data_IF_975234138881
#
_entry.id   IF_975234138881
#
_cell.length_a   1.000
_cell.length_b   1.000
_cell.length_c   1.000
_cell.angle_alpha   90.00
_cell.angle_beta   90.00
_cell.angle_gamma   90.00
#
_symmetry.space_group_name_H-M   'P 1'
#
loop_
_entity.id
_entity.type
_entity.pdbx_description
1 polymer ?
#
# COMPACT_ATOMS: atom_id res chain seq x y z
N UNK A 1 -3.35 15.30 18.56
CA UNK A 1 -4.46 13.91 17.43
C UNK A 1 -5.35 14.39 16.61
N UNK A 2 -5.32 13.98 15.72
CA UNK A 2 -6.22 14.31 14.94
C UNK A 2 -7.16 13.20 14.69
N UNK A 3 -8.65 13.48 15.00
CA UNK A 3 -10.14 12.80 15.00
C UNK A 3 -9.99 12.13 13.35
N UNK A 4 -10.35 11.14 13.33
CA UNK A 4 -10.80 10.74 11.74
C UNK A 4 -12.76 10.73 11.87
N UNK A 5 -13.36 10.94 13.09
CA UNK A 5 -14.70 11.11 12.84
C UNK A 5 -14.95 11.99 11.23
N UNK A 6 -15.98 11.70 10.34
CA UNK A 6 -16.21 12.57 9.65
C UNK A 6 -15.62 12.97 8.55
N UNK A 7 -14.35 12.55 8.64
CA UNK A 7 -13.65 12.70 7.77
C UNK A 7 -13.27 11.76 6.98
N UNK A 8 -13.28 11.92 5.38
CA UNK A 8 -13.76 11.52 3.99
C UNK A 8 -12.47 10.49 3.74
N UNK A 9 -11.96 9.52 3.79
CA UNK A 9 -10.92 8.56 3.64
C UNK A 9 -10.74 7.55 2.03
N UNK A 10 -10.43 7.67 1.41
CA UNK A 10 -9.98 6.88 -0.12
C UNK A 10 -9.42 5.81 0.48
N UNK A 11 -9.67 4.66 0.10
CA UNK A 11 -8.85 3.59 0.12
C UNK A 11 -8.41 2.46 -1.11
N UNK A 12 -7.97 2.32 -1.81
CA UNK A 12 -7.52 1.92 -3.02
C UNK A 12 -6.72 0.36 -2.34
N UNK A 13 -7.91 -1.07 -3.03
CA UNK A 13 -7.45 -2.07 -2.91
C UNK A 13 -7.99 -2.59 -1.72
N UNK A 14 -9.00 -1.84 -1.51
CA UNK A 14 -9.61 -2.28 -0.11
C UNK A 14 -10.86 -3.76 -0.16
N UNK A 15 -10.96 -4.72 -1.60
CA UNK A 15 -11.78 -5.69 -1.38
C UNK A 15 -10.89 -6.56 -0.30
N UNK A 16 -9.55 -6.54 0.30
CA UNK A 16 -8.71 -7.67 1.07
C UNK A 16 -7.78 -6.98 1.48
N UNK A 17 -7.38 -7.84 2.30
CA UNK A 17 -5.88 -7.68 3.00
C UNK A 17 -6.02 -6.30 3.60
N UNK A 18 -4.72 -5.76 4.03
CA UNK A 18 -4.07 -4.52 4.27
C UNK A 18 -5.47 -3.32 4.12
N UNK A 19 -5.48 -3.30 2.74
CA UNK A 19 -7.01 -2.61 2.46
C UNK A 19 -8.03 -2.36 3.19
N UNK A 20 -8.73 -3.31 2.95
CA UNK A 20 -10.08 -3.74 4.01
C UNK A 20 -9.88 -3.46 5.52
N UNK A 21 -9.13 -4.18 6.06
CA UNK A 21 -8.44 -4.33 7.18
C UNK A 21 -8.69 -2.57 7.78
N UNK A 22 -8.00 -1.65 7.03
CA UNK A 22 -8.05 -0.29 7.26
C UNK A 22 -9.03 0.23 7.09
N UNK A 23 -9.89 0.07 5.93
CA UNK A 23 -11.54 0.49 5.34
C UNK A 23 -11.98 0.26 7.23
N UNK A 24 -12.17 -0.89 7.39
CA UNK A 24 -12.93 -1.04 8.21
C UNK A 24 -12.01 -0.55 9.97
N UNK A 25 -11.30 -0.44 10.24
CA UNK A 25 -10.60 0.38 11.03
C UNK A 25 -10.70 1.60 11.16
N UNK A 26 -11.12 2.39 10.03
CA UNK A 26 -11.81 3.79 9.80
C UNK A 26 -12.72 3.89 9.96
N UNK A 27 -13.80 2.79 9.42
CA UNK A 27 -15.51 3.02 9.62
C UNK A 27 -15.44 3.29 10.99
N UNK A 28 -14.67 1.90 11.51
CA UNK A 28 -14.93 2.08 13.30
C UNK A 28 -14.74 3.15 13.73
N UNK A 29 -13.72 4.14 13.29
CA UNK A 29 -13.41 5.45 14.13
C UNK A 29 -14.03 6.44 13.72
N UNK A 30 -15.83 6.53 12.75
CA UNK A 30 -16.27 6.98 12.50
C UNK A 30 -16.12 7.69 11.03
N UNK A 31 -15.21 7.39 10.27
CA UNK A 31 -14.85 8.34 9.42
C UNK A 31 -15.83 7.66 8.16
N UNK A 32 -16.00 8.74 6.90
CA UNK A 32 -16.72 8.16 5.80
C UNK A 32 -15.50 7.42 4.78
N UNK A 33 -15.82 6.03 4.39
CA UNK A 33 -15.33 5.30 3.78
C UNK A 33 -15.16 5.29 2.17
N UNK A 34 -14.51 5.55 1.51
CA UNK A 34 -14.61 4.71 -0.05
C UNK A 34 -13.65 4.04 -0.20
N UNK A 35 -14.47 3.13 -0.66
CA UNK A 35 -13.66 1.55 -1.13
C UNK A 35 -13.62 1.70 -3.00
N UNK A 36 -11.84 1.21 -2.87
CA UNK A 36 -11.86 1.34 -4.56
C UNK A 36 -11.25 0.27 -4.98
N UNK A 37 -11.65 -0.81 -5.63
CA UNK A 37 -10.96 -2.22 -6.24
C UNK A 37 -11.45 -2.53 -7.88
N UNK A 38 -10.91 -3.47 -8.13
CA UNK A 38 -11.16 -3.98 -9.20
C UNK A 38 -12.46 -4.96 -8.92
N UNK A 39 -12.67 -5.25 -7.60
CA UNK A 39 -13.92 -6.18 -7.58
C UNK A 39 -15.11 -5.95 -6.62
N UNK A 40 -15.67 -4.90 -8.00
CA UNK A 40 -16.89 -4.38 -7.15
C UNK A 40 -17.86 -5.06 -6.37
N UNK A 41 -18.52 -6.19 -6.71
CA UNK A 41 -19.45 -6.89 -6.21
C UNK A 41 -18.75 -7.38 -4.61
N UNK A 42 -17.49 -7.82 -4.78
CA UNK A 42 -16.63 -8.35 -3.08
C UNK A 42 -17.08 -6.96 -2.31
N UNK A 43 -16.45 -5.88 -2.86
CA UNK A 43 -16.59 -4.78 -1.75
C UNK A 43 -17.90 -4.13 -1.66
N UNK A 44 -19.22 -4.46 -2.54
CA UNK A 44 -20.65 -4.32 -1.73
C UNK A 44 -20.56 -5.36 -0.83
N UNK A 45 -20.75 -6.60 -1.29
CA UNK A 45 -20.80 -7.60 0.24
C UNK A 45 -20.01 -7.29 1.49
N UNK A 46 -18.88 -6.67 1.63
CA UNK A 46 -17.74 -6.37 2.09
C UNK A 46 -18.36 -4.92 3.46
N UNK A 47 -19.50 -4.18 2.23
CA UNK A 47 -19.34 -2.96 2.51
C UNK A 47 -19.98 -2.52 4.22
N UNK A 48 -21.05 -3.84 4.25
CA UNK A 48 -21.66 -3.40 5.85
C UNK A 48 -20.32 -3.65 7.21
N UNK A 49 -19.41 -4.59 6.54
CA UNK A 49 -18.42 -4.54 7.70
C UNK A 49 -17.79 -3.61 8.02
N UNK A 50 -17.52 -2.36 7.31
CA UNK A 50 -16.80 -1.45 7.10
C UNK A 50 -17.66 -0.18 8.10
N UNK A 51 -18.90 0.36 7.17
CA UNK A 51 -19.69 1.51 7.81
C UNK A 51 -21.00 1.61 7.52
N UNK A 52 -22.18 1.93 8.38
CA UNK A 52 -23.41 1.89 7.64
C UNK A 52 -23.39 2.70 6.19
N UNK A 53 -24.38 2.19 5.34
CA UNK A 53 -24.84 2.99 4.00
C UNK A 53 -24.37 4.14 3.64
N UNK A 54 -24.49 5.11 4.93
CA UNK A 54 -24.32 6.82 4.54
C UNK A 54 -23.12 6.91 4.49
N UNK A 55 -22.47 6.16 5.01
CA UNK A 55 -20.64 6.27 5.17
C UNK A 55 -19.73 5.83 4.92
N UNK A 56 -20.40 4.99 3.82
CA UNK A 56 -19.62 3.99 2.73
C UNK A 56 -20.10 4.43 1.46
N UNK A 57 -18.84 4.33 0.54
CA UNK A 57 -19.39 4.19 -0.60
C UNK A 57 -18.41 3.24 -1.50
N UNK A 58 -18.57 2.68 -2.64
CA UNK A 58 -17.77 1.31 -3.23
C UNK A 58 -17.39 1.85 -4.46
N UNK A 59 -15.95 1.95 -4.98
CA UNK A 59 -15.95 2.48 -6.34
C UNK A 59 -15.69 1.39 -7.34
N UNK A 60 -15.81 0.99 -8.10
CA UNK A 60 -14.87 0.20 -9.22
C UNK A 60 -13.87 0.78 -10.15
N UNK A 61 -12.41 0.54 -9.61
CA UNK A 61 -11.46 1.44 -10.21
C UNK A 61 -10.49 0.63 -9.87
N UNK A 62 -9.88 0.19 -11.40
CA UNK A 62 -8.21 -0.32 -11.91
C UNK A 62 -7.23 1.14 -11.64
N UNK A 63 -6.05 1.18 -10.75
CA UNK A 63 -5.24 2.21 -10.77
C UNK A 63 -4.49 1.98 -11.93
N UNK A 64 -4.59 1.00 -12.53
CA UNK A 64 -3.36 1.49 -13.87
C UNK A 64 -4.65 2.48 -14.92
N UNK A 65 -5.93 2.62 -14.91
CA UNK A 65 -5.77 3.25 -15.67
C UNK A 65 -6.64 4.90 -15.01
N UNK A 66 -6.16 5.60 -16.30
CA UNK A 66 -6.14 6.74 -15.51
C UNK A 66 -7.59 7.51 -14.91
N UNK A 67 -8.30 7.00 -16.04
CA UNK A 67 -9.73 7.69 -16.33
C UNK A 67 -10.73 6.58 -14.98
N UNK A 68 -10.54 5.72 -14.63
CA UNK A 68 -10.81 5.05 -13.05
C UNK A 68 -10.66 6.25 -12.04
N UNK A 69 -9.49 6.18 -12.35
CA UNK A 69 -8.43 7.19 -10.99
C UNK A 69 -9.30 8.78 -10.95
N UNK A 70 -9.65 9.17 -11.87
CA UNK A 70 -10.19 10.23 -11.90
C UNK A 70 -11.83 10.19 -11.83
N UNK A 71 -12.64 9.43 -11.86
CA UNK A 71 -13.78 9.05 -11.46
C UNK A 71 -14.27 8.09 -10.14
N UNK A 72 -13.42 7.84 -9.51
CA UNK A 72 -13.04 7.84 -8.18
C UNK A 72 -13.28 9.31 -7.28
N UNK A 73 -12.23 9.88 -7.81
CA UNK A 73 -12.23 10.88 -7.16
C UNK A 73 -13.17 11.85 -7.19
N UNK A 74 -13.66 12.25 -8.53
CA UNK A 74 -15.41 12.61 -9.02
C UNK A 74 -16.36 11.89 -7.98
N UNK A 75 -16.34 10.50 -7.98
CA UNK A 75 -17.28 10.22 -7.26
C UNK A 75 -17.43 10.80 -5.99
N UNK A 76 -16.34 10.31 -5.56
CA UNK A 76 -16.10 11.01 -3.80
C UNK A 76 -16.41 11.83 -3.54
N UNK A 77 -15.90 12.80 -4.27
CA UNK A 77 -16.44 14.82 -4.02
C UNK A 77 -18.01 14.69 -4.29
N UNK A 78 -18.53 14.24 -5.49
CA UNK A 78 -19.94 14.12 -5.72
C UNK A 78 -20.56 13.45 -4.33
N UNK A 79 -20.13 12.39 -3.59
CA UNK A 79 -21.17 11.62 -2.41
C UNK A 79 -20.76 12.59 -1.28
N UNK A 80 -19.62 13.01 -0.88
CA UNK A 80 -18.85 13.46 0.34
C UNK A 80 -18.34 14.72 0.61
N UNK A 81 -18.61 15.66 -1.00
CA UNK A 81 -18.10 17.48 -0.94
C UNK A 81 -16.72 17.64 -0.70
N UNK A 82 -15.45 16.59 -0.24
CA UNK A 82 -14.12 16.37 0.14
C UNK A 82 -14.09 15.33 0.15
N UNK A 83 -12.55 15.58 0.01
CA UNK A 83 -11.37 14.51 0.16
C UNK A 83 -10.20 14.83 1.55
N UNK A 84 -10.33 14.08 2.91
CA UNK A 84 -9.32 14.44 3.95
C UNK A 84 -8.12 12.75 3.71
N UNK A 85 -8.37 12.36 3.29
CA UNK A 85 -7.50 11.42 3.46
C UNK A 85 -7.06 10.48 1.94
N UNK A 86 -6.49 10.58 1.19
CA UNK A 86 -5.94 9.15 0.41
C UNK A 86 -5.05 8.02 0.53
N UNK A 87 -5.49 6.67 1.19
CA UNK A 87 -4.60 5.78 1.35
C UNK A 87 -4.22 4.96 0.26
N UNK A 88 -3.06 5.13 -0.89
CA UNK A 88 -2.49 4.33 -1.66
C UNK A 88 -2.02 2.85 -1.12
N UNK A 89 -2.91 2.09 -1.63
CA UNK A 89 -2.63 0.33 -0.64
C UNK A 89 -2.71 -0.62 -2.01
N UNK A 90 -3.48 -0.06 -3.09
CA UNK A 90 -3.84 -0.61 -4.36
C UNK A 90 -1.96 -1.78 -4.52
N UNK A 91 -2.04 -2.76 -4.65
CA UNK A 91 -0.48 -3.21 -5.07
C UNK A 91 -0.48 -4.68 -5.38
N UNK A 92 0.61 -5.11 -6.41
CA UNK A 92 0.77 -6.60 -6.47
C UNK A 92 2.51 -6.19 -5.98
N UNK A 93 2.97 -7.73 -5.80
CA UNK A 93 4.13 -8.22 -5.63
C UNK A 93 4.53 -9.71 -6.71
N UNK A 94 5.95 -9.69 -6.77
CA UNK A 94 6.42 -10.49 -7.61
C UNK A 94 7.59 -11.82 -7.02
N UNK A 95 7.52 -13.07 -7.27
CA UNK A 95 8.76 -13.62 -6.86
C UNK A 95 9.05 -14.59 -7.81
N UNK A 96 10.44 -14.04 -8.13
CA UNK A 96 10.81 -14.78 -9.34
C UNK A 96 12.61 -14.04 -9.72
N UNK A 97 13.61 -15.18 -10.54
CA UNK A 97 15.15 -14.27 -10.32
C UNK A 97 14.64 -12.99 -11.85
N UNK A 98 16.01 -12.41 -11.65
CA UNK A 98 15.03 -11.48 -12.55
C UNK A 98 16.08 -11.96 -14.20
N UNK A 99 16.71 -12.59 -14.08
CA UNK A 99 17.37 -13.28 -15.61
C UNK A 99 16.21 -14.72 -15.95
N UNK A 100 14.75 -14.84 -15.63
CA UNK A 100 14.41 -15.25 -15.66
C UNK A 100 12.83 -14.45 -15.90
N UNK A 101 12.72 -13.45 -16.02
CA UNK A 101 11.70 -12.46 -15.57
C UNK A 101 11.26 -11.91 -17.12
N UNK A 102 9.70 -12.16 -17.28
CA UNK A 102 9.08 -12.02 -18.40
C UNK A 102 9.10 -9.76 -18.11
N UNK A 103 10.25 -8.97 -18.92
CA UNK A 103 9.68 -7.77 -18.73
C UNK A 103 8.58 -7.10 -18.04
N UNK A 104 7.23 -7.90 -19.20
CA UNK A 104 5.73 -7.43 -18.85
C UNK A 104 5.63 -7.74 -17.63
N UNK A 105 5.87 -8.43 -16.37
CA UNK A 105 5.90 -8.07 -15.05
C UNK A 105 6.07 -7.17 -14.65
N UNK A 106 7.58 -6.47 -15.20
CA UNK A 106 8.13 -5.55 -14.35
C UNK A 106 7.23 -4.54 -14.90
N UNK A 107 6.83 -4.27 -15.88
CA UNK A 107 5.77 -3.04 -16.25
C UNK A 107 4.20 -3.11 -15.50
N UNK A 108 3.67 -4.64 -15.31
CA UNK A 108 2.54 -4.88 -14.48
C UNK A 108 2.69 -4.18 -12.90
N UNK A 109 4.33 -4.29 -12.08
CA UNK A 109 4.40 -4.13 -10.84
C UNK A 109 4.47 -2.69 -10.86
N UNK A 110 5.11 -1.56 -11.95
CA UNK A 110 5.04 -0.28 -11.96
C UNK A 110 4.15 0.47 -12.49
N UNK A 111 3.04 -0.54 -12.75
CA UNK A 111 1.31 0.43 -13.37
C UNK A 111 0.99 -0.08 -12.25
N UNK A 112 0.44 -0.83 -11.58
CA UNK A 112 -0.22 -0.90 -10.42
C UNK A 112 0.71 -0.15 -9.21
N UNK A 113 1.48 -0.77 -8.75
CA UNK A 113 1.99 0.21 -7.54
C UNK A 113 2.61 1.43 -7.54
N UNK A 114 2.97 2.05 -8.63
CA UNK A 114 3.80 3.18 -8.98
C UNK A 114 2.73 4.02 -9.59
N UNK A 115 2.27 3.75 -10.72
CA UNK A 115 1.39 4.62 -11.60
C UNK A 115 0.57 4.93 -11.03
N UNK A 116 -0.59 3.77 -10.59
CA UNK A 116 -1.94 3.68 -9.27
C UNK A 116 -1.39 4.65 -8.49
N UNK A 117 -0.43 4.99 -7.52
CA UNK A 117 -0.28 5.69 -6.64
C UNK A 117 -0.07 7.29 -6.94
N UNK A 118 0.43 7.38 -8.03
CA UNK A 118 1.31 8.90 -8.70
C UNK A 118 -0.70 9.14 -9.63
N UNK A 119 -1.19 7.89 -10.20
CA UNK A 119 -2.66 8.64 -11.14
C UNK A 119 -3.92 9.22 -9.81
N UNK A 120 -3.60 8.37 -9.18
CA UNK A 120 -4.62 8.94 -7.36
C UNK A 120 -4.16 9.73 -6.76
N UNK A 121 -3.02 9.92 -6.82
CA UNK A 121 -2.68 10.92 -5.53
C UNK A 121 -2.68 12.51 -6.46
N UNK A 122 -2.91 12.54 -7.78
CA UNK A 122 -2.76 13.72 -9.16
C UNK A 122 -3.87 14.23 -8.80
N UNK A 123 -5.43 13.55 -9.12
CA UNK A 123 -6.38 13.84 -9.37
C UNK A 123 -7.02 13.61 -7.69
N UNK A 124 -6.45 13.68 -6.72
CA UNK A 124 -7.28 14.01 -5.21
C UNK A 124 -6.36 14.64 -4.59
N UNK A 125 -5.34 15.27 -4.94
CA UNK A 125 -4.41 16.25 -4.63
C UNK A 125 -4.82 17.60 -4.05
N UNK A 126 -5.47 18.26 -5.12
CA UNK A 126 -6.30 19.79 -4.71
C UNK A 126 -7.31 19.79 -3.31
N UNK A 127 -7.88 18.32 -3.30
CA UNK A 127 -9.11 18.57 -2.18
C UNK A 127 -8.04 18.49 -0.98
N UNK A 128 -6.97 17.44 -1.39
CA UNK A 128 -6.33 17.07 -0.25
C UNK A 128 -5.23 18.36 0.24
N UNK A 129 -5.02 19.25 -0.56
CA UNK A 129 -4.47 21.12 0.10
C UNK A 129 -5.56 21.32 0.54
N UNK A 130 -6.95 21.31 0.03
CA UNK A 130 -8.05 22.47 0.50
C UNK A 130 -8.45 21.56 2.38
N UNK A 131 -8.20 20.61 2.33
CA UNK A 131 -8.37 19.78 3.26
C UNK A 131 -7.11 19.88 4.47
N UNK A 132 -5.96 20.30 4.36
CA UNK A 132 -5.04 20.24 4.91
C UNK A 132 -4.74 18.65 5.44
N UNK A 133 -4.85 18.00 4.62
CA UNK A 133 -5.40 16.34 4.54
C UNK A 133 -3.99 15.71 4.59
N UNK A 134 -4.30 14.35 4.15
CA UNK A 134 -3.22 13.29 4.03
C UNK A 134 -3.47 12.54 2.43
N UNK A 135 -1.84 12.37 2.27
CA UNK A 135 -1.58 10.97 1.16
C UNK A 135 -0.65 10.44 2.19
N UNK A 136 -1.18 9.22 1.68
CA UNK A 136 -0.53 7.59 2.32
C UNK A 136 0.16 6.64 1.48
N UNK A 137 1.12 6.53 1.29
CA UNK A 137 1.52 5.12 0.05
C UNK A 137 2.00 4.21 1.28
N UNK A 138 0.99 2.93 0.87
CA UNK A 138 1.40 1.63 1.33
C UNK A 138 2.51 0.53 0.52
N UNK A 139 4.21 1.24 1.43
CA UNK A 139 5.21 0.80 0.42
C UNK A 139 5.08 -0.52 1.31
N UNK A 140 6.66 -1.32 1.14
CA UNK A 140 7.03 -2.37 1.96
C UNK A 140 8.64 -2.22 3.02
N UNK A 141 8.99 -2.48 3.63
CA UNK A 141 10.21 -2.46 4.34
C UNK A 141 11.51 -2.99 2.62
N UNK A 142 10.73 -3.84 1.60
CA UNK A 142 11.38 -3.97 0.27
C UNK A 142 11.37 -2.29 -0.64
N UNK A 143 10.94 -1.06 -0.01
CA UNK A 143 10.65 0.26 -0.49
C UNK A 143 12.16 0.73 0.15
N UNK A 144 13.01 0.63 1.31
CA UNK A 144 13.95 1.05 1.72
C UNK A 144 15.05 -0.29 1.60
N UNK A 145 15.08 -1.78 2.02
CA UNK A 145 16.07 -2.53 1.31
C UNK A 145 15.63 -3.87 0.53
N UNK A 146 16.29 -3.57 -0.25
CA UNK A 146 16.28 -4.57 -1.44
C UNK A 146 15.76 -6.05 -0.77
N UNK A 147 15.04 -6.91 -2.20
CA UNK A 147 14.51 -8.38 -1.75
C UNK A 147 15.44 -8.92 -2.57
N UNK A 148 15.61 -10.37 -3.24
CA UNK A 148 16.05 -11.21 -3.81
C UNK A 148 14.92 -12.02 -4.35
N UNK A 149 14.45 -11.92 -5.60
CA UNK A 149 13.37 -12.23 -6.72
C UNK A 149 12.64 -11.73 -6.55
N UNK A 150 12.79 -10.02 -5.69
CA UNK A 150 11.57 -8.78 -6.32
C UNK A 150 12.23 -7.73 -6.76
N UNK A 151 12.89 -8.02 -7.73
CA UNK A 151 13.37 -6.83 -8.10
C UNK A 151 12.65 -5.75 -8.86
N UNK A 152 11.14 -6.04 -9.64
CA UNK A 152 10.24 -5.03 -10.07
C UNK A 152 9.34 -4.35 -8.81
N UNK A 153 9.30 -5.47 -8.00
CA UNK A 153 8.44 -5.00 -6.84
C UNK A 153 9.11 -4.11 -5.82
N UNK A 154 10.58 -4.48 -5.39
CA UNK A 154 11.22 -3.32 -5.23
C UNK A 154 11.77 -2.30 -5.40
N UNK A 155 11.78 -2.29 -6.87
CA UNK A 155 12.23 -0.70 -7.68
C UNK A 155 10.62 -0.31 -7.41
N UNK A 156 9.38 -0.11 -7.61
CA UNK A 156 8.17 0.24 -7.88
C UNK A 156 8.03 0.54 -6.20
N UNK A 157 8.42 -0.03 -5.42
CA UNK A 157 8.34 0.71 -4.07
C UNK A 157 8.89 1.73 -3.45
N UNK A 158 10.51 1.44 -4.16
CA UNK A 158 11.75 2.47 -3.78
C UNK A 158 10.81 4.13 -4.89
N UNK A 159 10.14 3.85 -5.73
CA UNK A 159 9.71 4.41 -6.85
C UNK A 159 8.91 5.35 -5.61
N UNK A 160 8.15 4.70 -5.49
CA UNK A 160 6.46 5.41 -4.98
C UNK A 160 7.26 6.24 -3.64
N UNK A 161 8.33 5.38 -3.01
CA UNK A 161 8.72 6.04 -2.08
C UNK A 161 9.59 7.67 -2.40
N UNK A 162 10.03 7.82 -3.29
CA UNK A 162 10.90 8.61 -3.79
C UNK A 162 9.65 9.90 -4.45
N UNK A 163 8.59 9.27 -4.84
CA UNK A 163 7.43 10.54 -5.29
C UNK A 163 7.24 11.22 -3.62
N UNK A 164 6.80 10.12 -2.89
CA UNK A 164 5.89 10.67 -1.48
C UNK A 164 6.91 11.78 -1.24
N UNK A 165 8.56 11.19 -0.57
CA UNK A 165 9.88 12.07 -0.36
C UNK A 165 9.27 13.37 -0.94
N UNK A 166 9.70 13.53 -2.34
CA UNK A 166 9.63 14.87 -2.76
C UNK A 166 7.95 15.64 -2.75
N UNK A 167 6.86 15.20 -3.07
CA UNK A 167 5.68 15.96 -2.46
C UNK A 167 5.33 16.22 -0.85
N UNK A 168 6.18 15.03 -0.37
CA UNK A 168 6.22 16.29 0.96
C UNK A 168 6.81 17.64 1.32
N UNK A 169 7.82 17.44 0.61
CA UNK A 169 8.71 18.82 0.52
C UNK A 169 8.14 19.85 -0.17
N UNK A 170 7.39 19.54 -1.49
CA UNK A 170 7.00 20.64 -2.29
C UNK A 170 5.83 21.11 -1.66
N UNK A 171 4.88 20.58 -0.79
CA UNK A 171 3.57 20.63 -0.16
C UNK A 171 3.75 21.37 1.62
N UNK A 172 5.35 21.66 2.09
CA UNK A 172 5.20 21.64 3.24
C UNK A 172 4.70 22.42 4.15
N UNK A 173 4.87 23.97 3.03
CA UNK A 173 3.97 25.01 3.81
C UNK A 173 2.57 24.82 3.62
N UNK A 174 1.78 23.98 2.64
CA UNK A 174 0.55 24.00 2.31
C UNK A 174 -0.43 22.86 3.89
N UNK A 175 0.26 22.55 4.56
CA UNK A 175 0.04 21.72 5.32
C UNK A 175 -0.70 20.21 5.34
N UNK A 176 -0.10 19.92 4.04
CA UNK A 176 -0.13 18.44 3.42
C UNK A 176 0.43 17.44 4.15
N UNK A 177 -0.24 16.38 4.58
CA UNK A 177 0.80 15.13 5.49
C UNK A 177 0.99 13.87 4.67
N UNK A 178 2.09 13.76 4.24
CA UNK A 178 2.25 12.68 3.48
C UNK A 178 2.90 11.67 4.03
N UNK A 179 2.17 10.27 4.57
CA UNK A 179 2.56 9.10 5.13
C UNK A 179 3.51 8.62 4.55
N UNK A 180 5.01 7.64 4.14
CA UNK A 180 5.33 6.89 3.62
C UNK A 180 5.27 5.53 4.87
N UNK A 181 4.40 5.04 4.36
CA UNK A 181 3.84 3.52 5.63
C UNK A 181 4.55 2.14 4.76
N UNK A 182 5.52 1.28 5.75
CA UNK A 182 6.23 0.30 5.42
C UNK A 182 6.10 -0.98 6.09
N UNK A 183 4.37 -1.72 5.75
CA UNK A 183 4.42 -3.08 6.66
C UNK A 183 5.64 -3.91 6.31
N UNK A 184 6.03 -4.76 7.33
CA UNK A 184 6.94 -6.25 7.18
C UNK A 184 5.52 -7.22 6.52
N UNK A 185 6.33 -8.44 6.92
CA UNK A 185 5.79 -9.40 7.13
C UNK A 185 4.13 -10.15 7.52
N UNK A 186 3.03 -9.40 6.53
CA UNK A 186 1.65 -8.90 6.96
C UNK A 186 1.13 -10.11 6.44
N UNK A 187 0.12 -10.65 7.05
CA UNK A 187 -0.99 -11.76 6.70
C UNK A 187 -1.90 -11.12 5.37
N UNK A 188 -1.52 -11.71 4.45
CA UNK A 188 -2.14 -11.05 3.14
C UNK A 188 -2.09 -12.17 1.86
N UNK A 189 -3.26 -12.01 1.02
CA UNK A 189 -3.72 -12.52 0.12
C UNK A 189 -2.38 -11.99 -1.35
N UNK A 190 -1.53 -11.16 -0.58
CA UNK A 190 -0.50 -10.64 -1.67
C UNK A 190 0.45 -11.68 -2.41
N UNK A 191 0.74 -12.27 -1.08
CA UNK A 191 1.71 -13.57 -1.35
C UNK A 191 1.05 -14.40 -2.50
N UNK A 192 -0.03 -15.08 -2.07
CA UNK A 192 -0.31 -15.81 -3.36
C UNK A 192 -0.98 -15.36 -4.43
N UNK A 193 -1.49 -14.14 -4.63
CA UNK A 193 -1.38 -13.21 -5.84
C UNK A 193 -0.09 -12.75 -6.32
N UNK A 194 1.31 -13.25 -5.81
CA UNK A 194 2.22 -12.85 -5.91
C UNK A 194 2.71 -13.08 -7.86
N UNK A 195 3.57 -12.17 -8.46
CA UNK A 195 3.82 -12.74 -9.57
C UNK A 195 4.75 -13.61 -10.32
N UNK A 196 4.28 -14.71 -10.88
CA UNK A 196 5.71 -15.45 -11.17
C UNK A 196 6.80 -15.12 -11.95
N UNK A 197 7.72 -15.40 -12.77
CA UNK A 197 8.52 -15.37 -13.84
C UNK A 197 7.70 -14.87 -15.18
N UNK A 198 6.41 -15.64 -15.57
CA UNK A 198 5.50 -15.26 -16.62
C UNK A 198 4.22 -14.70 -16.47
N UNK A 199 4.21 -13.80 -15.40
CA UNK A 199 3.35 -13.16 -14.81
C UNK A 199 1.95 -13.89 -14.26
N UNK A 200 1.70 -15.06 -14.29
CA UNK A 200 0.58 -15.90 -13.55
C UNK A 200 0.53 -15.63 -11.71
N UNK A 201 -0.36 -15.78 -10.89
CA UNK A 201 -0.12 -15.73 -10.10
C UNK A 201 0.63 -16.60 -8.72
N UNK A 202 1.32 -16.87 -8.26
CA UNK A 202 2.34 -17.90 -7.62
C UNK A 202 1.21 -18.64 -6.97
N UNK A 203 -0.09 -18.62 -6.52
CA UNK A 203 -0.82 -19.48 -5.63
C UNK A 203 -0.80 -19.90 -4.45
N UNK A 204 0.59 -20.24 -4.05
CA UNK A 204 1.12 -20.62 -2.91
C UNK A 204 2.32 -19.50 -1.95
N UNK A 205 1.98 -19.43 -0.56
CA UNK A 205 3.08 -19.00 0.18
C UNK A 205 4.04 -19.67 0.57
N UNK A 206 5.40 -19.20 0.54
CA UNK A 206 6.75 -20.23 1.26
C UNK A 206 6.53 -19.60 2.68
N UNK A 207 6.05 -18.78 3.29
CA UNK A 207 6.15 -18.42 4.93
C UNK A 207 5.06 -18.98 5.58
N UNK A 208 5.14 -19.52 6.56
CA UNK A 208 4.57 -20.37 7.66
C UNK A 208 3.24 -18.57 8.56
N UNK A 209 2.06 -18.59 7.92
CA UNK A 209 1.38 -17.73 8.50
C UNK A 209 0.90 -17.35 9.39
N UNK A 210 1.64 -17.91 10.55
CA UNK A 210 1.20 -18.05 12.13
C UNK A 210 2.28 -17.54 12.61
N UNK A 211 2.89 -16.29 12.01
CA UNK A 211 4.39 -15.71 12.50
C UNK A 211 4.08 -14.53 11.55
N UNK A 212 3.06 -13.63 11.25
CA UNK A 212 2.76 -12.88 10.57
C UNK A 212 1.96 -12.03 11.10
N UNK A 213 2.64 -10.42 11.37
CA UNK A 213 2.04 -9.83 11.93
C UNK A 213 0.01 -9.98 10.57
N UNK A 214 -0.92 -9.38 11.56
CA UNK A 214 -2.15 -9.50 10.95
C UNK A 214 -2.47 -8.29 10.38
N UNK A 215 -3.12 -8.38 9.65
CA UNK A 215 -4.04 -7.20 8.76
C UNK A 215 -4.63 -6.06 9.62
N UNK A 216 -5.44 -6.57 10.53
CA UNK A 216 -6.05 -5.74 11.33
C UNK A 216 -4.70 -4.60 12.68
N UNK A 217 -3.73 -5.40 12.87
CA UNK A 217 -2.34 -4.85 13.75
C UNK A 217 -2.20 -3.69 12.91
N UNK A 218 -1.86 -4.03 11.27
CA UNK A 218 -1.11 -3.26 10.41
C UNK A 218 -2.11 -1.87 10.38
N UNK A 219 -3.47 -2.46 10.26
CA UNK A 219 -4.64 -1.21 10.14
C UNK A 219 -4.48 -0.23 11.10
N UNK A 220 -4.66 -0.70 12.56
CA UNK A 220 -4.66 0.22 14.08
C UNK A 220 -2.93 0.60 14.03
N UNK A 221 -2.10 0.29 13.28
CA UNK A 221 -0.89 1.02 13.52
C UNK A 221 -0.93 1.97 12.28
N UNK A 222 -1.48 2.14 11.49
CA UNK A 222 -1.60 3.11 9.83
C UNK A 222 -2.73 3.95 10.79
N UNK A 223 -3.54 3.70 11.31
CA UNK A 223 -4.80 4.81 11.87
C UNK A 223 -3.72 5.47 12.83
N UNK A 224 -3.31 5.05 13.93
CA UNK A 224 -2.39 5.88 14.91
C UNK A 224 -1.46 6.56 14.24
N UNK A 225 -0.45 5.92 13.12
CA UNK A 225 0.23 6.85 12.06
C UNK A 225 -0.04 8.02 11.44
N UNK A 226 -1.37 8.13 10.72
CA UNK A 226 -2.80 8.75 10.05
C UNK A 226 -2.81 10.20 11.51
N UNK A 227 -3.25 9.75 12.51
CA UNK A 227 -3.51 10.93 13.47
C UNK A 227 -2.88 11.36 14.11
N UNK A 228 -1.31 10.84 14.06
CA UNK A 228 -0.35 11.36 14.91
C UNK A 228 0.29 12.45 13.85
N UNK A 229 -0.23 12.72 12.73
CA UNK A 229 0.42 13.20 11.25
C UNK A 229 1.69 12.59 11.20
N UNK A 230 2.11 11.42 11.45
CA UNK A 230 3.38 11.10 10.64
C UNK A 230 4.17 11.03 9.10
N UNK A 231 5.34 11.55 9.15
CA UNK A 231 6.31 11.64 7.68
C UNK A 231 6.58 9.84 7.47
N UNK A 232 6.88 9.13 8.77
CA UNK A 232 7.36 7.95 8.14
C UNK A 232 6.89 6.78 9.55
N UNK A 233 6.30 5.56 8.90
CA UNK A 233 6.31 4.58 9.95
C UNK A 233 6.79 3.29 9.34
N UNK A 234 8.09 2.52 9.64
CA UNK A 234 8.56 1.63 9.10
C UNK A 234 7.80 0.28 10.40
N UNK A 235 6.98 -0.68 10.03
CA UNK A 235 6.09 -1.56 11.36
C UNK A 235 7.42 -2.57 11.64
N UNK A 236 7.54 -3.36 12.54
CA UNK A 236 8.19 -4.74 12.98
C UNK A 236 9.68 -3.93 13.88
N UNK A 237 10.16 -4.65 14.83
CA UNK A 237 11.60 -4.34 15.15
C UNK A 237 12.78 -4.73 14.10
N UNK A 238 12.41 -5.72 13.34
CA UNK A 238 13.04 -6.18 12.89
C UNK A 238 12.82 -5.53 11.35
N UNK A 239 11.92 -5.25 10.78
CA UNK A 239 12.00 -4.20 10.20
C UNK A 239 12.50 -2.76 9.90
N UNK A 240 12.86 -2.14 11.59
CA UNK A 240 13.27 -0.83 11.60
C UNK A 240 14.97 -1.44 11.23
N UNK A 241 15.52 -2.11 11.90
CA UNK A 241 16.75 -2.88 12.04
C UNK A 241 17.26 -2.98 10.75
N UNK A 242 16.83 -3.76 10.07
CA UNK A 242 17.34 -4.05 8.65
C UNK A 242 17.16 -3.13 7.90
N UNK A 243 16.35 -1.82 7.84
CA UNK A 243 16.85 -0.51 7.07
C UNK A 243 17.73 0.03 7.70
N UNK A 244 18.20 0.06 9.12
CA UNK A 244 19.62 0.90 9.13
C UNK A 244 20.29 0.29 8.94
N UNK A 245 20.91 -1.36 9.40
CA UNK A 245 21.49 -2.08 8.86
C UNK A 245 22.29 -2.06 7.28
N UNK A 246 20.48 -1.58 6.33
CA UNK A 246 21.10 -1.61 4.96
C UNK A 246 21.72 -0.11 4.79
N UNK A 247 21.29 0.94 5.19
CA UNK A 247 22.18 2.27 4.81
C UNK A 247 23.32 2.39 5.66
N UNK A 248 24.00 1.70 6.79
CA UNK A 248 25.21 1.33 7.28
C UNK A 248 25.98 0.81 6.50
N UNK A 249 25.53 -0.83 6.27
CA UNK A 249 26.13 -2.04 6.28
C UNK A 249 25.89 -2.57 4.64
N UNK A 250 25.55 -2.32 3.66
CA UNK A 250 24.48 -2.83 3.07
C UNK A 250 25.51 -4.27 2.35
N UNK A 251 26.55 -4.00 2.11
CA UNK A 251 26.75 -5.44 1.64
C UNK A 251 27.48 -6.75 2.96
N UNK A 252 27.35 -6.45 3.94
CA UNK A 252 27.14 -7.28 5.11
C UNK A 252 25.24 -7.74 5.42
N UNK A 253 24.59 -7.15 4.98
CA UNK A 253 23.11 -7.11 5.02
C UNK A 253 23.06 -8.04 3.62
N UNK A 254 23.04 -7.75 2.55
CA UNK A 254 22.85 -8.30 1.42
C UNK A 254 23.13 -10.02 1.57
N UNK A 255 24.67 -10.37 2.14
CA UNK A 255 25.20 -11.63 2.50
C UNK A 255 24.16 -12.15 3.17
N UNK A 256 23.59 -11.54 4.18
CA UNK A 256 22.63 -12.15 5.53
C UNK A 256 21.66 -12.44 4.63
N UNK A 257 20.93 -11.28 3.65
CA UNK A 257 19.46 -11.64 2.81
C UNK A 257 19.77 -12.89 2.19
N UNK A 258 20.81 -12.72 1.32
CA UNK A 258 20.93 -14.15 0.28
C UNK A 258 20.80 -15.33 1.39
N UNK A 259 21.62 -15.22 2.17
CA UNK A 259 21.75 -16.53 3.32
C UNK A 259 20.52 -17.45 3.65
N UNK A 260 19.43 -16.07 4.33
CA UNK A 260 18.16 -16.33 4.70
C UNK A 260 17.30 -16.84 3.71
N UNK A 261 17.22 -16.19 2.69
CA UNK A 261 16.58 -16.72 1.93
C UNK A 261 16.91 -18.04 1.02
N UNK A 262 17.81 -17.87 0.99
CA UNK A 262 18.37 -19.21 0.42
C UNK A 262 18.07 -20.71 1.06
N UNK A 263 17.57 -20.48 2.38
CA UNK A 263 17.29 -21.41 3.22
C UNK A 263 15.67 -21.59 3.15
N UNK A 264 15.20 -20.74 2.78
CA UNK A 264 13.57 -21.15 2.26
C UNK A 264 13.14 -22.18 1.90
N UNK A 265 12.21 -23.03 1.98
CA UNK A 265 11.67 -23.35 0.91
C UNK A 265 10.99 -23.16 0.18
N UNK A 266 11.49 -23.83 -1.03
CA UNK A 266 11.29 -23.26 -2.97
C UNK A 266 11.78 -22.05 -2.81
N UNK A 267 13.02 -22.02 -2.16
CA UNK A 267 14.10 -20.77 -2.85
C UNK A 267 14.45 -20.64 -4.05
N UNK A 268 14.53 -19.03 -4.72
CA UNK A 268 14.64 -18.70 -6.23
C UNK A 268 16.29 -19.22 -6.44
N UNK A 269 16.91 -19.86 -5.37
CA UNK A 269 18.35 -19.49 -5.39
C UNK A 269 18.93 -21.35 -5.84
N UNK A 270 17.67 -21.98 -5.28
CA UNK A 270 17.94 -23.55 -5.95
C UNK A 270 17.46 -24.04 -7.28
#
# INVERSE_FOLDING_TARGET
MISLKDKVIIVTGASSGIGLASARQFGSEGAKVVMAARSYDRMLELAPSVAPPERVLCVRCDVTVEDDCKSLIAATVERFGRIDILVNNAGVSMRAMFKDLDLKVLHTLMDVNFWGTVQCTKYALPYLLEAHGSVVGVISIAGYAALPARTGYSASKFAIRGFLDTLRIEHLKDGLNVLVFAPGYTASNVRKAALTADGTPQGETPLKEGNLMSAEVCAKRLSRALRRRRSKRILTLLGRMTVRAHNVFPSLLDRWTYRYIARESGSPFK
#
